data_IF_105603561430
#
_entry.id   IF_105603561430
#
_cell.length_a   1.000
_cell.length_b   1.000
_cell.length_c   1.000
_cell.angle_alpha   90.00
_cell.angle_beta   90.00
_cell.angle_gamma   90.00
#
_symmetry.space_group_name_H-M   'P 1'
#
loop_
_entity.id
_entity.type
_entity.pdbx_description
1 polymer ?
#
# COMPACT_ATOMS: atom_id res chain seq x y z
N UNK A 1 -3.15 16.44 -32.41
CA UNK A 1 -3.59 17.45 -31.45
C UNK A 1 -3.16 17.78 -29.94
N UNK A 2 -3.17 18.35 -29.43
CA UNK A 2 -2.23 18.27 -27.89
C UNK A 2 -3.58 18.24 -27.04
N UNK A 3 -3.66 17.38 -26.42
CA UNK A 3 -4.92 17.18 -25.19
C UNK A 3 -4.65 18.10 -23.63
N UNK A 4 -6.07 18.39 -23.53
CA UNK A 4 -6.10 19.13 -22.26
C UNK A 4 -5.16 18.46 -21.07
N UNK A 5 -4.77 19.20 -20.47
CA UNK A 5 -4.10 19.05 -18.96
C UNK A 5 -4.91 19.14 -18.00
N UNK A 6 -4.24 18.55 -17.12
CA UNK A 6 -5.11 18.61 -15.22
C UNK A 6 -6.31 17.55 -15.30
N UNK A 7 -6.74 16.70 -16.41
CA UNK A 7 -7.40 15.86 -15.88
C UNK A 7 -6.30 14.58 -15.92
N UNK A 8 -7.40 13.70 -14.58
CA UNK A 8 -6.45 12.46 -14.07
C UNK A 8 -7.18 11.56 -13.86
N UNK A 9 -7.34 10.38 -13.46
CA UNK A 9 -7.80 9.97 -12.77
C UNK A 9 -7.25 8.20 -11.30
N UNK A 10 -7.43 8.41 -10.83
CA UNK A 10 -6.74 7.69 -10.00
C UNK A 10 -6.21 6.29 -9.96
N UNK A 11 -5.06 5.66 -10.19
CA UNK A 11 -4.66 4.13 -9.71
C UNK A 11 -4.66 4.08 -8.02
N UNK A 12 -5.05 3.12 -7.78
CA UNK A 12 -5.77 2.47 -6.17
C UNK A 12 -4.79 1.64 -5.84
N UNK A 13 -3.83 1.52 -4.94
CA UNK A 13 -3.30 0.02 -4.45
C UNK A 13 -3.55 0.01 -3.25
N UNK A 14 -4.26 -1.47 -3.09
CA UNK A 14 -4.62 -2.12 -1.25
C UNK A 14 -4.05 -3.35 -1.03
N UNK A 15 -3.23 -3.40 0.18
CA UNK A 15 -2.92 -4.39 0.68
C UNK A 15 -3.44 -4.30 1.84
N UNK A 16 -4.38 -5.55 1.85
CA UNK A 16 -5.04 -6.14 3.08
C UNK A 16 -4.18 -7.16 3.98
N UNK A 17 -3.97 -7.58 5.07
CA UNK A 17 -3.81 -8.39 5.68
C UNK A 17 -4.70 -9.22 6.18
N UNK A 18 -4.79 -10.57 6.67
CA UNK A 18 -5.50 -11.19 8.04
C UNK A 18 -5.14 -11.09 9.09
N UNK A 19 -5.98 -11.28 9.83
CA UNK A 19 -5.61 -10.89 11.42
C UNK A 19 -3.88 -10.89 11.80
N UNK A 20 -3.79 -10.18 12.61
CA UNK A 20 -1.97 -10.55 12.85
C UNK A 20 -2.36 -11.06 14.26
N UNK A 21 -1.54 -11.91 14.67
CA UNK A 21 -1.19 -12.63 15.56
C UNK A 21 0.12 -12.14 16.58
N UNK A 22 1.41 -11.29 15.53
CA UNK A 22 2.12 -10.47 16.24
C UNK A 22 2.44 -9.40 15.26
N UNK A 23 1.33 -8.48 15.41
CA UNK A 23 1.22 -6.93 14.69
C UNK A 23 2.54 -6.65 14.85
N UNK A 24 2.87 -5.92 13.68
CA UNK A 24 3.89 -4.94 13.91
C UNK A 24 3.84 -3.54 14.43
N UNK A 25 4.97 -3.11 15.23
CA UNK A 25 4.76 -1.26 15.17
C UNK A 25 4.50 -0.57 14.29
N UNK A 26 3.43 0.43 14.21
CA UNK A 26 2.34 0.55 12.88
C UNK A 26 3.34 2.11 12.41
N UNK A 27 4.01 2.65 13.72
CA UNK A 27 5.09 4.02 13.14
C UNK A 27 6.13 3.46 12.25
N UNK A 28 7.05 2.33 13.24
CA UNK A 28 7.98 1.83 11.89
C UNK A 28 7.78 1.24 10.65
N UNK A 29 6.81 0.35 10.71
CA UNK A 29 5.86 -0.20 9.13
C UNK A 29 6.17 1.35 8.47
N UNK A 30 5.30 2.07 8.92
CA UNK A 30 4.76 3.57 8.21
C UNK A 30 5.92 4.23 7.56
N UNK A 31 7.03 3.86 8.77
CA UNK A 31 8.43 5.14 8.12
C UNK A 31 8.91 4.11 6.76
N UNK A 32 9.35 2.86 7.45
CA UNK A 32 9.95 1.77 6.27
C UNK A 32 9.40 1.63 4.92
N UNK A 33 7.84 1.50 5.38
CA UNK A 33 7.11 1.45 3.59
C UNK A 33 7.08 3.15 2.99
N UNK A 34 7.32 4.05 3.82
CA UNK A 34 7.33 5.26 3.25
C UNK A 34 8.69 5.65 2.57
N UNK A 35 9.39 4.69 2.98
CA UNK A 35 11.32 4.66 2.14
C UNK A 35 11.17 4.21 1.30
N UNK A 36 10.50 2.87 1.53
CA UNK A 36 10.53 1.87 -0.22
C UNK A 36 9.48 2.30 -1.20
N UNK A 37 8.34 3.20 -0.95
CA UNK A 37 7.62 3.75 -2.14
C UNK A 37 8.01 4.96 -2.50
N UNK A 38 8.53 5.88 -1.40
CA UNK A 38 9.24 6.72 -2.13
C UNK A 38 8.49 8.10 -2.11
N UNK A 39 8.49 8.94 -3.42
CA UNK A 39 7.50 9.96 -3.84
C UNK A 39 6.73 9.12 -5.03
N UNK A 40 6.98 8.19 -5.32
CA UNK A 40 6.36 7.72 -6.96
C UNK A 40 5.10 7.24 -6.31
N UNK A 41 5.50 6.19 -4.75
CA UNK A 41 4.52 5.49 -4.68
C UNK A 41 4.08 5.89 -3.24
N UNK A 42 3.28 7.30 -2.92
CA UNK A 42 3.10 7.53 -1.14
C UNK A 42 2.02 6.23 -1.08
N UNK A 43 2.50 6.02 0.40
CA UNK A 43 1.75 4.92 1.32
C UNK A 43 1.03 5.67 2.87
N UNK A 44 0.42 5.09 2.87
CA UNK A 44 -0.83 5.54 4.24
C UNK A 44 -1.03 3.86 4.81
N UNK A 45 -0.46 3.76 6.48
CA UNK A 45 -0.42 2.68 6.70
C UNK A 45 -1.31 2.61 8.04
N UNK A 46 -2.98 1.74 8.22
CA UNK A 46 -3.53 2.13 9.26
C UNK A 46 -3.61 0.29 9.54
N UNK A 47 -4.07 0.15 10.87
CA UNK A 47 -4.13 -0.69 11.59
C UNK A 47 -5.60 -0.88 12.35
N UNK A 48 -7.01 -1.87 12.82
CA UNK A 48 -8.01 -1.28 12.96
C UNK A 48 -8.08 -3.08 14.07
N UNK A 49 -8.44 -2.38 15.27
CA UNK A 49 -8.66 -3.45 16.38
C UNK A 49 -10.13 -3.94 16.45
N UNK A 50 -10.73 -5.19 16.25
CA UNK A 50 -12.01 -5.41 16.15
C UNK A 50 -12.33 -6.12 17.30
N UNK A 51 -13.51 -6.19 17.96
CA UNK A 51 -14.12 -6.95 19.37
C UNK A 51 -15.33 -7.78 19.03
N UNK A 52 -15.30 -9.05 19.19
CA UNK A 52 -15.88 -10.08 19.05
C UNK A 52 -17.39 -9.87 20.14
N UNK A 53 -17.06 -9.77 20.96
CA UNK A 53 -17.20 -9.43 22.29
C UNK A 53 -16.09 -8.38 23.37
N UNK A 54 -16.91 -7.59 23.91
CA UNK A 54 -16.24 -6.71 24.64
C UNK A 54 -15.03 -7.36 25.94
N UNK A 55 -15.65 -8.70 26.18
CA UNK A 55 -14.25 -9.60 27.20
C UNK A 55 -13.23 -10.05 25.80
N UNK A 56 -13.12 -10.23 24.71
CA UNK A 56 -12.58 -10.81 23.74
C UNK A 56 -11.05 -10.04 23.63
N UNK A 57 -10.27 -10.87 23.42
CA UNK A 57 -9.18 -9.84 23.03
C UNK A 57 -8.71 -9.25 21.20
N UNK A 58 -8.70 -8.30 21.32
CA UNK A 58 -8.15 -7.70 20.11
C UNK A 58 -7.43 -8.46 18.76
N UNK A 59 -9.06 -8.41 17.96
CA UNK A 59 -8.37 -8.89 16.02
C UNK A 59 -7.76 -7.14 15.61
N UNK A 60 -6.40 -7.63 15.54
CA UNK A 60 -5.97 -6.78 14.65
C UNK A 60 -5.56 -6.72 13.33
N UNK A 61 -6.55 -5.94 12.18
CA UNK A 61 -5.73 -6.13 11.02
C UNK A 61 -5.37 -4.66 10.69
N UNK A 62 -4.17 -5.44 9.43
CA UNK A 62 -3.36 -4.16 9.13
C UNK A 62 -4.13 -3.97 7.85
N UNK A 63 -4.11 -2.10 7.04
CA UNK A 63 -4.03 -2.07 5.65
C UNK A 63 -3.04 -1.06 5.26
N UNK A 64 -2.41 -1.24 4.56
CA UNK A 64 -1.94 -0.62 3.59
C UNK A 64 -2.00 0.52 2.52
N UNK A 65 -2.30 1.24 1.97
CA UNK A 65 -3.11 1.85 0.78
C UNK A 65 -1.86 3.05 -0.16
N UNK A 66 -2.41 2.92 -1.70
CA UNK A 66 -1.33 4.51 -2.63
C UNK A 66 -2.48 4.33 -2.87
N UNK A 67 -2.28 5.82 -3.02
CA UNK A 67 -3.40 6.40 -4.52
C UNK A 67 -2.41 7.57 -5.22
N UNK A 68 -2.19 7.54 -6.98
CA UNK A 68 -1.45 7.76 -7.33
C UNK A 68 -2.38 8.50 -8.41
N UNK A 69 -2.43 9.99 -8.65
CA UNK A 69 -3.12 10.53 -9.98
C UNK A 69 -2.32 9.98 -11.45
N UNK A 70 -3.44 9.64 -12.65
CA UNK A 70 -2.25 9.52 -13.51
C UNK A 70 -3.09 9.91 -14.94
N UNK A 71 -2.71 10.70 -15.35
CA UNK A 71 -2.97 11.89 -16.32
C UNK A 71 -3.07 10.96 -17.62
N UNK A 72 -4.65 12.14 -17.79
CA UNK A 72 -5.52 11.22 -19.33
C UNK A 72 -4.46 12.03 -20.53
N UNK A 73 -4.15 13.12 -20.26
CA UNK A 73 -2.68 13.56 -21.29
C UNK A 73 -1.93 12.39 -22.09
N UNK A 74 -1.16 12.47 -20.59
CA UNK A 74 0.11 11.17 -20.89
C UNK A 74 -0.21 9.75 -21.46
N UNK A 75 -1.72 9.70 -20.93
CA UNK A 75 -2.64 8.23 -21.77
C UNK A 75 -2.77 8.24 -23.01
N UNK A 76 -3.45 9.47 -23.59
CA UNK A 76 -3.50 10.08 -24.65
C UNK A 76 -2.04 9.90 -25.59
N UNK A 77 -0.77 10.12 -25.35
CA UNK A 77 0.13 10.56 -25.96
C UNK A 77 0.79 9.20 -25.66
N UNK A 78 0.61 7.99 -25.33
CA UNK A 78 0.48 6.73 -25.00
C UNK A 78 2.23 6.96 -23.96
N UNK A 79 2.25 8.19 -23.39
CA UNK A 79 3.90 8.38 -22.25
C UNK A 79 3.35 7.31 -21.17
N UNK A 80 3.63 6.23 -21.28
CA UNK A 80 3.19 5.13 -20.03
C UNK A 80 4.88 5.33 -19.10
N UNK A 81 5.77 5.64 -19.05
CA UNK A 81 7.02 5.18 -18.11
C UNK A 81 6.56 5.56 -17.01
N UNK A 82 5.56 6.97 -16.46
CA UNK A 82 5.50 6.84 -15.17
C UNK A 82 4.49 6.36 -14.23
N UNK A 83 3.58 5.68 -14.94
CA UNK A 83 2.37 4.29 -14.67
C UNK A 83 3.26 3.32 -14.51
N UNK A 84 4.72 3.01 -15.39
CA UNK A 84 5.19 1.87 -15.37
C UNK A 84 6.30 2.08 -14.05
N UNK A 85 6.83 3.00 -13.73
CA UNK A 85 7.46 2.80 -12.39
C UNK A 85 6.55 3.07 -11.35
N UNK A 86 5.59 3.53 -11.04
CA UNK A 86 4.56 3.53 -10.36
C UNK A 86 4.53 2.00 -9.67
N UNK A 87 3.98 1.02 -10.93
CA UNK A 87 4.21 -0.31 -10.96
C UNK A 87 5.53 -1.41 -10.20
N UNK A 88 5.98 -0.80 -10.68
CA UNK A 88 7.77 -1.73 -10.36
C UNK A 88 7.63 -1.45 -8.92
N UNK A 89 7.92 0.33 -8.04
CA UNK A 89 7.32 0.45 -7.20
C UNK A 89 6.95 -0.29 -6.33
N UNK A 90 5.39 -0.78 -6.85
CA UNK A 90 4.43 -1.44 -5.93
C UNK A 90 4.55 -2.76 -5.95
N UNK A 91 5.29 -3.24 -6.73
CA UNK A 91 5.87 -4.58 -7.42
C UNK A 91 7.17 -4.98 -5.93
N UNK A 92 8.28 -3.80 -5.60
CA UNK A 92 9.02 -3.70 -4.64
C UNK A 92 8.20 -4.02 -3.47
N UNK A 93 7.04 -2.96 -3.17
CA UNK A 93 6.72 -2.65 -1.84
C UNK A 93 5.90 -4.29 -1.34
N UNK A 94 5.19 -4.85 -2.49
CA UNK A 94 4.15 -6.01 -2.29
C UNK A 94 4.85 -6.98 -2.02
N UNK A 95 6.41 -7.03 -2.35
CA UNK A 95 7.86 -8.03 -2.18
C UNK A 95 7.94 -7.91 -0.58
N UNK A 96 8.37 -6.61 -0.25
CA UNK A 96 8.62 -6.39 1.01
C UNK A 96 8.09 -6.85 2.15
N UNK A 97 6.37 -6.60 1.75
CA UNK A 97 5.05 -6.61 2.42
C UNK A 97 5.14 -8.07 2.86
N UNK A 98 5.18 -9.06 1.52
CA UNK A 98 4.97 -10.43 1.76
C UNK A 98 6.08 -11.14 2.25
N UNK A 99 7.54 -10.41 2.64
CA UNK A 99 8.49 -11.17 3.28
C UNK A 99 8.39 -10.95 4.57
N UNK A 100 7.22 -9.97 5.47
CA UNK A 100 7.29 -10.12 6.57
C UNK A 100 6.09 -10.86 7.55
N UNK A 101 5.22 -11.17 6.18
CA UNK A 101 3.45 -11.53 6.42
C UNK A 101 3.55 -13.00 7.43
N UNK A 102 4.92 -13.82 7.23
CA UNK A 102 5.29 -15.19 7.75
C UNK A 102 4.78 -14.93 9.39
N UNK A 103 5.68 -13.71 9.89
CA UNK A 103 5.91 -13.43 11.27
C UNK A 103 4.89 -12.55 12.24
N UNK A 104 4.07 -11.98 11.23
CA UNK A 104 2.92 -11.34 11.69
C UNK A 104 1.83 -12.41 11.60
N UNK A 105 1.54 -13.44 11.04
CA UNK A 105 0.53 -14.06 11.10
C UNK A 105 0.80 -15.34 12.30
N UNK A 106 2.06 -15.65 12.18
CA UNK A 106 2.65 -16.55 13.52
C UNK A 106 3.12 -18.10 12.71
N UNK A 107 3.00 -17.97 11.43
CA UNK A 107 3.60 -18.70 10.34
C UNK A 107 5.36 -19.08 10.96
N UNK A 108 6.16 -18.43 11.08
CA UNK A 108 7.26 -18.19 11.38
C UNK A 108 7.82 -18.06 12.30
N UNK A 109 8.38 -18.00 13.78
CA UNK A 109 8.65 -17.79 15.12
C UNK A 109 10.07 -17.14 15.09
#
# INVERSE_FOLDING_TARGET
MTPPEGFTFPLVFTWAFPPLVHPPDLLVLATEVAGLGGVELPLEVSAIDSFHQVTDAPERSLTVVSRVPVSLANVYKGDNDPVCAVLDTCRNVSLNLLERVPFWIGDIR
#
